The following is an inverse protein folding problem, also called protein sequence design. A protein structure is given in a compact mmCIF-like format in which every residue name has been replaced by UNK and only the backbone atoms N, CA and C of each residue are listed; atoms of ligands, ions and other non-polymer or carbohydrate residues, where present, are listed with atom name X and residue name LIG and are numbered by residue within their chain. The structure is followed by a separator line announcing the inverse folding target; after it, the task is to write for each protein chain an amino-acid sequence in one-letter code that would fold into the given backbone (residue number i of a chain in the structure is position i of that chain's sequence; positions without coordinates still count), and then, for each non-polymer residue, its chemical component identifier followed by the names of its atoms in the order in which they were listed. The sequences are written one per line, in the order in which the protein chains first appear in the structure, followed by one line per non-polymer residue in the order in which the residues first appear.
data_IF_003899524084
#
_entry.id   IF_003899524084
#
_cell.length_a   1.000
_cell.length_b   1.000
_cell.length_c   1.000
_cell.angle_alpha   90.00
_cell.angle_beta   90.00
_cell.angle_gamma   90.00
#
_symmetry.space_group_name_H-M   'P 1'
#
loop_
_entity.id
_entity.type
_entity.pdbx_description
1 polymer ?
#
# COMPACT_ATOMS: atom_id res chain seq x y z
N UNK A 1 -0.22 -7.27 17.00
CA UNK A 1 1.09 -6.63 16.21
C UNK A 1 0.97 -5.39 15.59
N UNK A 2 1.52 -4.40 15.59
CA UNK A 2 1.88 -2.92 15.20
C UNK A 2 2.42 -2.47 13.89
N UNK A 3 1.53 -2.61 12.96
CA UNK A 3 2.77 -2.44 11.61
C UNK A 3 2.93 -0.93 11.51
N UNK A 4 3.80 -0.47 11.15
CA UNK A 4 4.03 1.24 10.55
C UNK A 4 4.17 1.33 9.56
N UNK A 5 3.55 3.04 9.12
CA UNK A 5 4.49 3.08 7.39
C UNK A 5 5.44 3.74 7.61
N UNK A 6 6.93 2.94 6.73
CA UNK A 6 8.16 3.15 6.25
C UNK A 6 8.38 4.58 6.40
N UNK A 7 7.36 5.26 5.30
CA UNK A 7 7.51 6.50 5.30
C UNK A 7 7.94 7.45 6.19
N UNK A 8 9.20 8.29 6.41
CA UNK A 8 9.54 8.91 7.54
C UNK A 8 8.83 10.13 7.54
N UNK A 9 8.26 10.21 9.02
CA UNK A 9 7.19 11.41 9.45
C UNK A 9 5.61 10.21 9.79
N UNK A 10 5.69 9.62 8.78
CA UNK A 10 4.49 9.33 8.32
C UNK A 10 3.83 8.56 9.59
N UNK A 11 3.10 8.55 10.48
CA UNK A 11 2.40 8.33 11.86
C UNK A 11 1.33 7.30 11.51
N UNK A 12 0.98 7.24 10.43
CA UNK A 12 -0.21 6.11 9.92
C UNK A 12 0.24 4.31 10.41
N UNK A 13 -0.68 4.09 11.53
CA UNK A 13 -0.27 2.48 12.23
C UNK A 13 -1.11 1.79 11.79
N UNK A 14 -1.07 0.49 11.17
CA UNK A 14 -2.24 -0.56 11.24
C UNK A 14 -2.21 -1.00 12.74
N UNK A 15 -3.55 -1.63 13.32
CA UNK A 15 -3.64 -2.12 14.47
C UNK A 15 -5.12 -3.09 13.74
N UNK A 16 -3.95 -4.44 14.55
CA UNK A 16 -5.25 -5.87 14.24
C UNK A 16 -5.72 -6.04 15.15
N UNK A 17 -7.01 -5.29 15.15
CA UNK A 17 -7.88 -5.48 16.34
C UNK A 17 -8.84 -4.46 16.30
N UNK A 18 -9.09 -3.30 15.89
CA UNK A 18 -9.66 -1.91 15.99
C UNK A 18 -9.42 -1.18 14.63
N UNK A 19 -10.96 -2.20 13.49
CA UNK A 19 -11.50 -1.90 13.04
C UNK A 19 -12.68 -0.75 12.67
N UNK A 20 -11.94 0.57 13.11
CA UNK A 20 -13.27 1.68 12.79
C UNK A 20 -12.44 2.03 11.35
N UNK A 21 -13.82 2.91 10.70
CA UNK A 21 -13.77 2.92 9.47
C UNK A 21 -12.94 4.37 8.90
N UNK A 22 -11.76 4.45 9.45
CA UNK A 22 -10.84 5.17 9.08
C UNK A 22 -9.54 4.55 8.84
N UNK A 23 -9.57 3.22 8.25
CA UNK A 23 -8.29 2.12 8.81
C UNK A 23 -7.61 2.33 6.94
N UNK A 24 -6.30 2.76 7.74
CA UNK A 24 -5.44 2.94 6.26
C UNK A 24 -4.63 1.41 6.44
N UNK A 25 -5.05 1.12 5.12
CA UNK A 25 -4.11 -0.37 5.12
C UNK A 25 -2.58 -0.14 4.23
N UNK A 26 -2.03 -0.99 5.18
CA UNK A 26 -0.40 -0.87 4.41
C UNK A 26 0.16 -2.14 3.49
N UNK A 27 0.87 -1.49 2.62
CA UNK A 27 1.51 -2.04 1.52
C UNK A 27 2.80 -2.51 1.50
N UNK A 28 2.78 -3.76 1.34
CA UNK A 28 4.27 -4.51 1.17
C UNK A 28 5.15 -3.99 -0.38
N UNK A 29 5.85 -3.54 -0.09
CA UNK A 29 6.88 -2.97 -1.84
C UNK A 29 6.64 -4.23 -2.68
N UNK A 30 6.81 -4.33 -3.72
CA UNK A 30 6.82 -5.03 -5.08
C UNK A 30 8.04 -5.35 -4.64
N UNK A 31 8.95 -6.53 -4.82
CA UNK A 31 9.53 -6.86 -5.10
C UNK A 31 11.05 -5.92 -6.43
N UNK A 32 9.97 -5.52 -7.35
CA UNK A 32 10.27 -5.12 -8.79
C UNK A 32 10.38 -3.42 -8.83
N UNK A 33 9.75 -2.65 -8.05
CA UNK A 33 9.78 -1.32 -7.77
C UNK A 33 10.50 -0.64 -6.23
N UNK A 34 10.98 -1.53 -5.18
CA UNK A 34 12.04 -1.57 -4.56
C UNK A 34 13.03 -0.29 -4.81
N UNK A 35 13.93 -0.53 -5.90
CA UNK A 35 14.46 0.96 -5.83
C UNK A 35 14.19 2.01 -6.05
N UNK A 36 12.67 2.03 -7.19
CA UNK A 36 11.92 3.46 -7.59
C UNK A 36 11.30 4.10 -6.39
N UNK A 37 11.30 3.00 -5.25
CA UNK A 37 10.31 3.62 -4.19
C UNK A 37 11.45 4.27 -3.14
N UNK A 38 12.82 3.28 -3.50
CA UNK A 38 13.97 4.01 -2.13
C UNK A 38 14.23 5.56 -3.17
N UNK A 39 14.12 5.76 -3.93
CA UNK A 39 14.60 7.14 -4.86
C UNK A 39 13.41 8.14 -4.43
N UNK A 40 12.07 7.96 -4.24
CA UNK A 40 10.85 9.12 -3.97
C UNK A 40 10.86 8.75 -3.08
N UNK A 41 11.37 7.94 -1.65
CA UNK A 41 10.56 8.75 -0.05
C UNK A 41 12.40 9.29 0.59
N UNK A 42 12.65 9.90 0.29
CA UNK A 42 13.91 10.76 0.71
C UNK A 42 14.45 10.11 2.31
N UNK A 43 15.32 9.34 2.48
CA UNK A 43 16.11 9.14 3.98
C UNK A 43 15.37 7.85 4.54
N UNK A 44 14.68 7.17 3.58
CA UNK A 44 14.29 5.82 3.78
C UNK A 44 14.99 4.38 3.56
N UNK A 45 15.40 4.19 5.04
CA UNK A 45 15.69 2.33 4.92
C UNK A 45 14.66 1.54 3.84
N UNK A 46 13.75 1.90 3.49
CA UNK A 46 12.71 0.66 2.49
C UNK A 46 13.90 -0.34 2.01
N UNK A 47 13.09 -1.56 3.00
CA UNK A 47 13.63 -3.03 2.84
C UNK A 47 12.69 -3.62 2.30
N UNK A 48 12.28 -5.24 1.53
CA UNK A 48 11.05 -5.65 1.13
C UNK A 48 10.28 -5.91 2.31
N UNK A 49 10.71 -5.61 3.76
CA UNK A 49 9.66 -6.08 4.70
C UNK A 49 9.02 -5.01 4.97
N UNK A 50 9.07 -3.99 4.49
CA UNK A 50 8.42 -2.74 5.06
C UNK A 50 7.25 -2.74 3.97
N UNK A 51 6.30 -1.62 4.57
CA UNK A 51 5.40 -1.29 4.12
C UNK A 51 4.78 0.10 4.24
N UNK A 52 3.91 0.64 3.52
CA UNK A 52 3.57 1.79 2.79
C UNK A 52 2.26 1.77 3.02
N UNK A 53 1.52 3.18 3.62
CA UNK A 53 0.43 3.00 4.02
C UNK A 53 -0.92 4.04 2.96
N UNK A 54 -1.57 3.11 2.62
CA UNK A 54 -2.80 3.69 1.81
C UNK A 54 -2.73 5.21 1.36
N UNK A 55 -2.30 6.28 2.08
CA UNK A 55 -2.53 7.67 1.71
C UNK A 55 -1.10 8.31 0.89
N UNK A 56 -0.52 7.20 0.52
CA UNK A 56 0.76 7.54 -0.35
C UNK A 56 0.57 7.17 -1.72
N UNK A 57 -0.47 6.96 -1.74
CA UNK A 57 -1.23 6.53 -3.56
C UNK A 57 -1.99 7.01 -3.63
N UNK A 58 -2.81 7.24 -5.32
CA UNK A 58 -3.58 8.04 -5.51
C UNK A 58 -5.13 6.95 -5.80
N UNK A 59 -5.93 7.32 -5.47
CA UNK A 59 -7.24 6.57 -5.76
C UNK A 59 -7.09 5.45 -7.12
N UNK A 60 -6.70 6.58 -8.00
CA UNK A 60 -6.40 5.62 -8.95
C UNK A 60 -5.28 4.62 -9.05
N UNK A 61 -4.20 4.38 -8.00
CA UNK A 61 -3.16 3.38 -8.39
C UNK A 61 -3.91 2.36 -7.68
N UNK A 62 -4.97 2.00 -7.15
CA UNK A 62 -5.55 0.76 -6.13
C UNK A 62 -6.81 0.13 -7.74
N UNK A 63 -6.38 -0.95 -7.09
CA UNK A 63 -7.69 -2.07 -8.69
C UNK A 63 -8.85 -2.25 -7.67
N UNK A 64 -9.82 -1.79 -8.21
CA UNK A 64 -11.26 -1.99 -8.18
C UNK A 64 -11.63 -3.32 -8.03
N UNK A 65 -11.17 -3.89 -8.90
CA UNK A 65 -11.85 -5.44 -9.22
C UNK A 65 -10.99 -6.13 -10.78
N UNK A 66 -11.77 -7.15 -10.97
CA UNK A 66 -11.47 -7.85 -12.39
C UNK A 66 -12.46 -8.12 -13.22
N UNK A 67 -11.71 -8.11 -14.26
CA UNK A 67 -13.12 -8.69 -15.37
C UNK A 67 -12.77 -9.85 -15.91
N UNK A 68 -13.44 -11.01 -15.43
CA UNK A 68 -13.12 -12.17 -15.98
C UNK A 68 -14.14 -12.69 -16.78
N UNK A 69 -14.53 -13.06 -18.23
CA UNK A 69 -15.64 -13.59 -18.96
C UNK A 69 -16.57 -12.59 -19.16
N UNK A 70 -16.39 -10.99 -19.13
CA UNK A 70 -17.14 -9.86 -19.35
C UNK A 70 -18.02 -9.76 -17.89
N UNK A 71 -17.55 -10.65 -16.91
CA UNK A 71 -17.98 -10.16 -15.37
C UNK A 71 -17.08 -9.49 -14.66
N UNK A 72 -17.43 -8.23 -13.85
CA UNK A 72 -16.69 -7.66 -13.55
C UNK A 72 -16.95 -8.15 -12.07
N UNK A 73 -15.70 -8.57 -10.85
CA UNK A 73 -15.58 -9.30 -10.20
C UNK A 73 -14.99 -7.93 -9.09
N UNK A 74 -15.09 -7.18 -7.75
CA UNK A 74 -14.89 -6.43 -7.17
C UNK A 74 -13.19 -6.86 -6.18
N UNK A 75 -12.72 -6.57 -5.66
CA UNK A 75 -11.70 -6.59 -4.97
C UNK A 75 -12.22 -6.46 -3.33
N UNK A 76 -12.33 -7.97 -2.48
CA UNK A 76 -12.40 -7.02 -0.91
C UNK A 76 -11.65 -6.73 -0.47
N UNK A 77 -10.67 -6.50 -0.79
CA UNK A 77 -9.29 -5.95 -0.28
C UNK A 77 -8.64 -4.50 -1.39
N UNK A 78 -7.94 -3.88 -0.89
CA UNK A 78 -7.35 -2.34 -1.95
C UNK A 78 -6.28 -2.97 -2.07
N UNK A 79 -5.69 -3.49 -3.64
CA UNK A 79 -4.65 -4.03 -3.92
C UNK A 79 -4.30 -2.91 -4.76
N UNK A 80 -2.50 -3.17 -4.85
CA UNK A 80 -2.13 -1.78 -5.67
C UNK A 80 -1.78 -2.38 -7.16
N UNK A 81 -2.10 -1.04 -8.39
CA UNK A 81 -1.59 -1.52 -9.39
C UNK A 81 0.16 -1.83 -9.80
N UNK A 82 0.58 -2.74 -10.76
CA UNK A 82 1.71 -3.01 -11.52
C UNK A 82 2.38 -1.78 -11.15
N UNK A 83 3.24 -1.40 -10.57
CA UNK A 83 4.12 0.60 -10.71
C UNK A 83 3.72 1.22 -10.29
N UNK A 84 2.38 1.31 -9.43
CA UNK A 84 2.00 2.46 -7.99
C UNK A 84 3.56 2.47 -7.78
N UNK A 85 3.51 3.81 -7.51
CA UNK A 85 4.53 4.29 -6.68
C UNK A 85 3.98 5.16 -5.66
N UNK A 86 4.29 5.55 -4.29
CA UNK A 86 4.34 5.84 -3.20
C UNK A 86 4.59 7.77 -2.83
#
# INVERSE_FOLDING_TARGET
MVDRCAVPGCKSTYYKGNQKENEVTLFAIPKTSLSKWQELIPCSNLTSTSRICSRHFEESDFKTGIEILNVFHPYKRRTLNAGAIP
#
